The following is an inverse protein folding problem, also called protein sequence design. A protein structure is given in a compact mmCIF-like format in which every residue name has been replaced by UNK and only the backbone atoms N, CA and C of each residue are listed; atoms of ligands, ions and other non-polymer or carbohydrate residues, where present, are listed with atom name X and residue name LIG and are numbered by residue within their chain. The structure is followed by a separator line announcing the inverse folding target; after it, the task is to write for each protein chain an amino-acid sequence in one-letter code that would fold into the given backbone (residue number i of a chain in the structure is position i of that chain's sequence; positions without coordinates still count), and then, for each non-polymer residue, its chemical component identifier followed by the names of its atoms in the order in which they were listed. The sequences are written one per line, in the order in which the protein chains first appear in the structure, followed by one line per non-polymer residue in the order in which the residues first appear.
data_IF_010267352863
#
_entry.id   IF_010267352863
#
_cell.length_a   1.000
_cell.length_b   1.000
_cell.length_c   1.000
_cell.angle_alpha   90.00
_cell.angle_beta   90.00
_cell.angle_gamma   90.00
#
_symmetry.space_group_name_H-M   'P 1'
#
loop_
_entity.id
_entity.type
_entity.pdbx_description
1 polymer ?
#
# COMPACT_ATOMS: atom_id res chain seq x y z
N UNK A 1 -18.82 13.05 40.01
CA UNK A 1 -17.84 12.63 40.65
C UNK A 1 -17.23 11.80 39.36
N UNK A 2 -16.32 12.44 38.54
CA UNK A 2 -15.06 12.08 37.45
C UNK A 2 -13.93 11.19 37.80
N UNK A 3 -14.04 9.84 37.90
CA UNK A 3 -12.73 8.89 37.72
C UNK A 3 -11.99 9.03 36.65
N UNK A 4 -11.08 9.72 36.72
CA UNK A 4 -10.32 9.57 36.06
C UNK A 4 -9.47 8.34 34.64
N UNK A 5 -9.20 8.01 33.80
CA UNK A 5 -8.52 7.35 32.76
C UNK A 5 -7.12 7.66 33.11
N UNK A 6 -6.51 7.18 34.23
CA UNK A 6 -4.73 6.88 34.18
C UNK A 6 -4.48 5.63 33.51
N UNK A 7 -5.03 5.57 32.64
CA UNK A 7 -4.10 4.45 31.65
C UNK A 7 -2.53 4.53 31.50
N UNK A 8 -1.43 3.99 32.10
CA UNK A 8 -0.46 4.37 32.08
C UNK A 8 -0.22 3.37 30.80
N UNK A 9 0.97 4.11 29.49
CA UNK A 9 1.05 3.79 28.23
C UNK A 9 1.86 2.27 28.32
N UNK A 10 1.42 1.26 27.29
CA UNK A 10 2.40 -0.32 27.97
C UNK A 10 3.51 0.06 27.40
N UNK A 11 4.43 -1.06 28.39
CA UNK A 11 5.48 -0.92 28.78
C UNK A 11 6.13 -1.77 27.29
N UNK A 12 6.81 -0.62 26.16
CA UNK A 12 7.46 -1.31 25.36
C UNK A 12 8.48 -2.53 25.98
N UNK A 13 8.69 -3.60 25.15
CA UNK A 13 9.47 -4.54 25.78
C UNK A 13 10.78 -4.36 24.60
N UNK A 14 11.97 -3.96 25.13
CA UNK A 14 13.14 -3.94 24.94
C UNK A 14 13.41 -4.46 23.08
N UNK A 15 13.00 -5.49 22.81
CA UNK A 15 13.22 -6.25 21.39
C UNK A 15 12.44 -5.34 20.36
N UNK A 16 11.32 -4.56 20.81
CA UNK A 16 10.61 -3.44 19.85
C UNK A 16 11.21 -2.79 19.24
N UNK A 17 12.47 -2.12 19.99
CA UNK A 17 13.06 -0.38 19.97
C UNK A 17 14.15 -1.21 18.88
N UNK A 18 14.36 -0.35 17.82
CA UNK A 18 15.56 -0.50 16.63
C UNK A 18 16.35 1.03 16.38
N UNK A 19 16.96 1.33 16.42
CA UNK A 19 17.54 2.66 16.80
C UNK A 19 17.95 2.97 15.00
N UNK A 20 17.47 4.06 14.54
CA UNK A 20 17.79 4.12 12.72
C UNK A 20 17.96 6.07 12.84
N UNK A 21 19.01 6.36 12.01
CA UNK A 21 19.38 7.60 11.61
C UNK A 21 19.86 8.20 13.05
N UNK A 22 20.08 7.33 14.44
CA UNK A 22 20.08 8.08 15.54
C UNK A 22 18.53 8.47 16.34
N UNK A 23 17.57 8.08 16.00
CA UNK A 23 16.60 8.11 16.19
C UNK A 23 15.71 6.83 16.59
N UNK A 24 15.15 6.61 17.64
CA UNK A 24 13.88 5.52 18.12
C UNK A 24 12.80 5.16 17.32
N UNK A 25 12.82 3.79 16.64
CA UNK A 25 11.59 3.36 16.38
C UNK A 25 11.21 2.04 16.85
N UNK A 26 9.77 2.41 17.49
CA UNK A 26 9.83 1.34 18.54
C UNK A 26 8.39 0.19 17.47
N UNK A 27 8.09 -0.91 17.46
CA UNK A 27 7.27 -1.88 16.47
C UNK A 27 5.93 -1.20 17.63
N UNK A 28 5.05 -0.87 16.73
CA UNK A 28 3.83 -0.95 17.49
C UNK A 28 2.86 -2.36 17.37
N UNK A 29 2.77 -2.80 15.79
CA UNK A 29 1.69 -3.83 15.46
C UNK A 29 2.57 -4.71 14.35
N UNK A 30 2.45 -6.46 14.71
CA UNK A 30 2.61 -6.74 14.10
C UNK A 30 1.81 -7.98 12.70
N UNK A 31 1.88 -8.07 11.62
CA UNK A 31 0.72 -9.48 10.91
C UNK A 31 1.84 -9.82 9.97
N UNK A 32 1.10 -11.13 8.99
CA UNK A 32 2.61 -11.59 8.20
C UNK A 32 2.56 -10.86 7.30
N UNK A 33 2.14 -9.80 6.59
CA UNK A 33 2.34 -9.03 5.87
C UNK A 33 2.14 -7.72 5.72
N UNK A 34 2.73 -7.56 7.05
CA UNK A 34 2.97 -5.94 7.25
C UNK A 34 3.21 -5.69 8.83
N UNK A 35 3.81 -4.36 8.97
CA UNK A 35 4.58 -4.24 10.52
C UNK A 35 4.47 -2.57 10.17
N UNK A 36 3.75 -1.93 11.55
CA UNK A 36 3.76 -0.81 12.08
C UNK A 36 4.49 -0.99 12.98
N UNK A 37 5.49 0.66 12.84
CA UNK A 37 6.08 1.35 13.94
C UNK A 37 5.77 2.79 13.51
N UNK A 38 6.58 3.57 15.20
CA UNK A 38 6.38 4.89 15.58
C UNK A 38 7.36 5.17 15.98
N UNK A 39 7.62 6.62 15.77
CA UNK A 39 8.42 7.25 16.00
C UNK A 39 8.55 9.19 16.77
N UNK A 40 9.03 9.15 17.47
CA UNK A 40 8.58 10.50 18.11
C UNK A 40 9.25 11.53 17.21
N UNK A 41 9.61 11.86 16.40
CA UNK A 41 9.98 12.84 15.33
C UNK A 41 8.92 13.53 14.78
N UNK A 42 8.93 15.10 14.90
CA UNK A 42 7.54 15.71 14.77
C UNK A 42 8.49 16.60 13.39
N UNK A 43 9.68 16.85 12.94
CA UNK A 43 10.21 17.32 11.63
C UNK A 43 9.90 16.44 10.52
N UNK A 44 9.32 16.73 9.23
CA UNK A 44 9.63 16.02 8.28
C UNK A 44 10.70 15.83 7.72
N UNK A 45 11.38 16.44 7.57
CA UNK A 45 12.94 16.15 6.62
C UNK A 45 13.53 15.16 7.98
N UNK A 46 13.68 14.92 9.35
CA UNK A 46 14.34 14.33 10.43
C UNK A 46 13.47 12.85 9.82
N UNK A 47 12.20 13.17 9.30
CA UNK A 47 10.91 11.81 9.62
C UNK A 47 11.54 11.00 7.70
N UNK A 48 12.16 11.71 7.26
CA UNK A 48 12.06 11.74 5.73
C UNK A 48 13.33 10.70 5.89
N UNK A 49 14.86 11.63 5.94
CA UNK A 49 15.63 11.11 6.74
C UNK A 49 15.62 9.65 7.39
N UNK A 50 14.88 9.47 8.47
CA UNK A 50 14.30 8.03 8.89
C UNK A 50 13.99 7.25 8.03
N UNK A 51 13.07 7.74 7.28
CA UNK A 51 11.90 6.67 6.26
C UNK A 51 13.09 6.39 5.32
N UNK A 52 14.30 6.91 5.09
CA UNK A 52 14.96 6.37 3.99
C UNK A 52 16.33 5.41 4.71
N UNK A 53 16.35 5.98 5.45
CA UNK A 53 17.10 4.66 6.44
C UNK A 53 16.64 3.66 6.75
N UNK A 54 15.68 3.75 7.06
CA UNK A 54 14.66 2.59 7.46
C UNK A 54 14.74 1.50 6.08
N UNK A 55 14.13 2.21 5.05
CA UNK A 55 14.04 1.85 3.48
C UNK A 55 15.46 0.99 2.87
N UNK A 56 16.17 1.58 3.39
CA UNK A 56 18.14 1.11 2.76
C UNK A 56 18.57 0.17 3.91
N UNK A 57 17.68 -0.33 4.84
CA UNK A 57 17.88 -1.50 6.05
C UNK A 57 16.90 -2.58 5.22
N UNK A 58 15.82 -2.33 4.56
CA UNK A 58 14.67 -3.09 3.86
C UNK A 58 15.97 -3.63 2.58
N UNK A 59 16.29 -2.99 1.75
CA UNK A 59 16.72 -3.49 0.55
C UNK A 59 16.73 -2.02 -0.23
N UNK A 60 17.09 -2.66 -1.53
CA UNK A 60 17.27 -1.58 -2.45
C UNK A 60 16.05 -0.74 -3.06
N UNK A 61 16.36 0.40 -2.73
CA UNK A 61 14.94 1.46 -2.65
C UNK A 61 14.78 1.61 -4.05
N UNK A 62 13.57 1.69 -4.74
CA UNK A 62 13.03 1.36 -5.95
C UNK A 62 12.70 2.85 -6.59
N UNK A 63 13.27 3.63 -7.63
CA UNK A 63 12.55 5.39 -7.62
C UNK A 63 11.45 5.31 -7.97
N UNK A 64 10.45 5.94 -7.73
CA UNK A 64 9.61 6.60 -8.51
C UNK A 64 9.21 7.54 -9.28
N UNK A 65 8.36 8.54 -9.49
CA UNK A 65 8.23 9.24 -10.89
C UNK A 65 9.58 10.12 -11.00
N UNK A 66 9.75 10.36 -12.00
CA UNK A 66 11.08 11.63 -12.17
C UNK A 66 12.16 10.92 -11.19
N UNK A 67 12.28 9.77 -10.69
CA UNK A 67 13.66 9.46 -9.63
C UNK A 67 13.40 10.10 -8.45
N UNK A 68 12.52 10.28 -7.96
CA UNK A 68 11.71 10.40 -6.69
C UNK A 68 12.42 9.62 -5.36
N UNK A 69 13.20 9.25 -4.77
CA UNK A 69 13.29 7.85 -3.49
C UNK A 69 11.73 8.10 -2.56
N UNK A 70 11.62 9.34 -1.94
CA UNK A 70 10.30 9.59 -1.18
C UNK A 70 9.27 10.19 -2.30
N UNK A 71 7.94 9.90 -2.67
CA UNK A 71 7.12 10.34 -3.11
C UNK A 71 5.60 10.99 -1.55
N UNK A 72 5.52 11.86 -1.63
CA UNK A 72 4.28 12.91 -1.10
C UNK A 72 3.02 12.04 -2.11
N UNK A 73 2.54 11.27 -0.79
CA UNK A 73 0.92 10.90 -1.17
C UNK A 73 -0.04 12.01 -0.54
N UNK A 74 -0.36 12.70 -1.45
CA UNK A 74 -2.04 13.26 -0.47
C UNK A 74 -3.39 12.84 -1.41
N UNK A 75 -4.43 12.71 -0.61
CA UNK A 75 -5.61 12.45 -1.36
C UNK A 75 -6.04 13.65 -2.60
N UNK A 76 -6.03 13.58 -3.85
CA UNK A 76 -6.28 14.44 -4.58
C UNK A 76 -7.83 14.50 -5.08
N UNK A 77 -8.40 15.17 -5.60
CA UNK A 77 -9.61 15.15 -6.94
C UNK A 77 -9.27 14.72 -7.94
N UNK A 78 -10.25 14.59 -8.83
CA UNK A 78 -9.82 13.66 -10.05
C UNK A 78 -9.64 14.71 -10.88
N UNK A 79 -9.55 16.06 -10.83
CA UNK A 79 -8.87 16.87 -11.66
C UNK A 79 -7.50 17.58 -11.03
N UNK A 80 -7.27 17.30 -9.97
CA UNK A 80 -6.07 17.68 -9.68
C UNK A 80 -5.15 16.25 -9.37
N UNK A 81 -5.58 15.12 -9.74
CA UNK A 81 -5.08 14.17 -9.83
C UNK A 81 -4.04 13.93 -10.95
N UNK A 82 -2.84 13.48 -10.92
CA UNK A 82 -1.88 13.08 -12.62
C UNK A 82 -2.26 12.21 -12.76
N UNK A 83 -2.78 12.72 -14.63
CA UNK A 83 -3.09 11.29 -15.33
C UNK A 83 -2.60 10.53 -15.08
N UNK A 84 -3.43 9.26 -15.56
CA UNK A 84 -3.58 7.91 -15.31
C UNK A 84 -2.82 7.11 -13.88
N UNK A 85 -2.92 8.14 -12.86
CA UNK A 85 -3.05 7.85 -11.32
C UNK A 85 -4.55 7.17 -11.07
N UNK A 86 -4.22 6.10 -9.79
CA UNK A 86 -5.69 5.91 -9.46
C UNK A 86 -6.61 6.79 -9.10
N UNK A 87 -5.62 7.82 -8.34
CA UNK A 87 -6.52 9.08 -7.97
C UNK A 87 -6.90 9.67 -9.43
N UNK A 88 -6.71 9.54 -10.49
CA UNK A 88 -7.44 10.07 -11.41
C UNK A 88 -8.70 9.48 -11.93
N UNK A 89 -8.92 8.26 -11.63
CA UNK A 89 -10.36 7.47 -11.56
C UNK A 89 -10.80 7.58 -10.54
N UNK A 90 -10.09 6.98 -9.14
CA UNK A 90 -11.48 7.64 -7.88
C UNK A 90 -11.31 8.59 -7.15
N UNK A 91 -10.51 9.72 -7.45
CA UNK A 91 -10.32 10.93 -6.70
C UNK A 91 -10.17 10.79 -5.26
N UNK A 92 -10.94 11.34 -4.72
CA UNK A 92 -11.30 11.47 -3.33
C UNK A 92 -12.51 10.10 -2.66
N UNK A 93 -13.11 9.59 -3.84
CA UNK A 93 -13.62 8.11 -3.25
C UNK A 93 -12.84 6.94 -2.65
N UNK A 94 -13.05 5.80 -2.65
CA UNK A 94 -12.21 4.53 -2.21
C UNK A 94 -11.70 4.17 -3.38
N UNK A 95 -10.41 4.18 -2.89
CA UNK A 95 -9.06 3.81 -3.74
C UNK A 95 -9.16 2.04 -3.61
N UNK A 96 -9.33 1.49 -4.72
CA UNK A 96 -9.80 -0.17 -4.66
C UNK A 96 -8.20 -1.04 -3.88
N UNK A 97 -8.40 -1.84 -3.92
CA UNK A 97 -7.59 -2.94 -3.51
C UNK A 97 -6.80 -3.17 -4.20
N UNK A 98 -5.22 -3.01 -4.26
CA UNK A 98 -3.87 -3.02 -5.05
C UNK A 98 -2.99 -3.82 -4.92
N UNK A 99 -2.05 -4.24 -5.71
CA UNK A 99 -0.73 -3.88 -5.31
C UNK A 99 0.07 -2.52 -6.50
N UNK A 100 0.55 -1.91 -5.28
CA UNK A 100 1.65 -0.90 -5.85
C UNK A 100 2.93 -0.92 -7.30
N UNK A 101 2.93 -0.57 -7.56
CA UNK A 101 3.58 -0.45 -8.70
C UNK A 101 3.68 -1.65 -10.22
N UNK A 102 1.99 -2.39 -10.31
CA UNK A 102 1.82 -3.58 -10.67
C UNK A 102 1.92 -2.94 -12.06
N UNK A 103 2.45 -1.93 -12.58
CA UNK A 103 2.82 -1.40 -13.86
C UNK A 103 4.29 -1.72 -14.59
N UNK A 104 5.32 -2.01 -13.33
CA UNK A 104 6.71 -2.75 -13.46
C UNK A 104 6.47 -3.55 -14.22
N UNK A 105 7.53 -4.38 -14.46
CA UNK A 105 7.81 -5.99 -15.16
C UNK A 105 7.62 -6.76 -13.87
N UNK A 106 8.49 -6.27 -12.65
CA UNK A 106 8.88 -6.71 -11.37
C UNK A 106 8.20 -5.32 -10.50
N UNK A 107 7.10 -5.46 -9.94
CA UNK A 107 6.58 -4.82 -8.90
C UNK A 107 7.69 -4.80 -7.62
N UNK A 108 7.33 -3.52 -6.54
CA UNK A 108 8.47 -3.43 -5.80
C UNK A 108 7.52 -4.19 -4.99
N UNK A 109 8.39 -5.00 -4.30
CA UNK A 109 8.23 -6.05 -3.10
C UNK A 109 7.96 -5.74 -1.35
N UNK A 110 8.21 -4.37 -1.48
CA UNK A 110 8.00 -3.60 0.07
C UNK A 110 7.36 -2.53 -0.37
N UNK A 111 6.39 -1.68 0.38
CA UNK A 111 6.04 -0.33 0.75
C UNK A 111 6.67 0.57 2.19
N UNK A 112 6.99 1.28 2.09
CA UNK A 112 6.99 2.06 3.65
C UNK A 112 6.57 3.44 3.26
N UNK A 113 5.26 3.44 4.32
CA UNK A 113 4.20 4.42 4.23
C UNK A 113 4.67 5.21 5.60
N UNK A 114 5.15 6.04 5.72
CA UNK A 114 5.56 7.33 6.75
C UNK A 114 4.67 8.26 6.98
N UNK A 115 3.88 8.62 7.80
CA UNK A 115 2.77 9.35 7.83
C UNK A 115 2.96 10.89 8.68
N UNK A 116 3.29 11.92 8.01
CA UNK A 116 3.42 13.04 8.36
C UNK A 116 3.00 13.76 8.57
N UNK A 117 1.49 13.95 8.22
CA UNK A 117 -0.46 14.76 8.57
C UNK A 117 -1.11 13.34 8.32
N UNK A 118 -1.89 13.03 9.44
CA UNK A 118 -2.97 12.04 9.51
C UNK A 118 -4.19 12.60 9.20
N UNK A 119 -4.24 13.12 9.55
CA UNK A 119 -5.60 14.60 8.09
C UNK A 119 -7.14 14.38 9.00
N UNK A 120 -8.39 14.64 9.04
CA UNK A 120 -8.96 14.66 9.31
C UNK A 120 -9.83 12.84 9.52
N UNK A 121 -10.17 12.36 10.76
CA UNK A 121 -10.97 11.41 11.22
C UNK A 121 -11.40 10.73 9.90
N UNK A 122 -10.98 9.30 9.72
CA UNK A 122 -12.11 8.35 8.77
C UNK A 122 -10.94 7.79 7.63
N UNK A 123 -10.01 8.37 7.47
CA UNK A 123 -9.12 8.64 6.26
C UNK A 123 -7.90 7.19 6.09
N UNK A 124 -8.58 6.02 6.34
CA UNK A 124 -8.11 4.92 6.71
C UNK A 124 -7.45 3.97 5.63
N UNK A 125 -6.14 3.42 5.69
CA UNK A 125 -5.43 2.71 4.66
C UNK A 125 -6.56 1.34 5.02
N UNK A 126 -6.95 0.82 4.15
CA UNK A 126 -7.26 -0.48 3.97
C UNK A 126 -6.14 -1.89 3.62
N UNK A 127 -6.35 -2.71 4.11
CA UNK A 127 -4.41 -3.74 3.91
C UNK A 127 -5.81 -5.66 4.11
N UNK A 128 -5.71 -6.08 2.93
CA UNK A 128 -5.95 -7.70 2.79
C UNK A 128 -4.75 -8.74 2.76
N UNK A 129 -4.23 -9.37 3.21
CA UNK A 129 -3.49 -10.67 3.15
C UNK A 129 -4.24 -11.18 1.82
N UNK A 130 -3.69 -11.44 0.56
CA UNK A 130 -3.54 -12.24 -0.70
C UNK A 130 -3.78 -13.93 -0.53
N UNK A 131 -3.55 -14.32 0.48
CA UNK A 131 -3.69 -15.54 1.32
C UNK A 131 -5.29 -15.96 1.45
N UNK A 132 -6.08 -14.89 2.17
CA UNK A 132 -7.33 -14.84 1.97
C UNK A 132 -8.09 -15.02 0.62
N UNK A 133 -7.41 -14.69 -0.63
CA UNK A 133 -8.69 -14.71 -1.61
C UNK A 133 -8.33 -16.48 -1.54
N UNK A 134 -9.65 -16.85 -1.79
CA UNK A 134 -9.98 -17.94 -1.96
C UNK A 134 -10.23 -18.18 -3.42
N UNK A 135 -9.86 -18.57 -4.19
CA UNK A 135 -10.04 -19.28 -5.74
C UNK A 135 -10.33 -20.57 -5.92
N UNK A 136 -11.66 -20.96 -6.80
CA UNK A 136 -11.82 -22.30 -7.06
C UNK A 136 -10.92 -22.87 -7.99
N UNK A 137 -10.65 -23.94 -8.30
CA UNK A 137 -9.48 -24.53 -9.64
C UNK A 137 -10.03 -24.02 -10.89
N UNK A 138 -11.19 -23.87 -11.32
CA UNK A 138 -11.78 -22.85 -12.56
C UNK A 138 -11.39 -21.23 -12.48
N UNK A 139 -11.70 -21.00 -11.57
CA UNK A 139 -10.85 -19.42 -11.35
C UNK A 139 -9.47 -19.11 -11.28
N UNK A 140 -8.91 -20.20 -10.62
CA UNK A 140 -7.52 -20.46 -11.04
C UNK A 140 -6.53 -20.50 -12.59
N UNK A 141 -7.54 -21.41 -13.21
CA UNK A 141 -7.22 -21.55 -14.23
C UNK A 141 -7.69 -20.22 -15.22
N UNK A 142 -8.59 -19.72 -14.99
CA UNK A 142 -8.36 -18.06 -15.57
C UNK A 142 -7.84 -16.88 -15.40
N UNK A 143 -7.57 -17.26 -14.09
CA UNK A 143 -6.47 -15.83 -13.67
C UNK A 143 -4.96 -16.19 -14.30
N UNK A 144 -4.48 -17.59 -14.41
CA UNK A 144 -3.65 -17.78 -14.85
C UNK A 144 -3.54 -17.76 -16.50
N UNK A 145 -4.80 -17.36 -17.06
CA UNK A 145 -4.56 -17.14 -18.77
C UNK A 145 -4.85 -16.49 -19.23
N UNK A 146 -5.98 -15.95 -18.75
CA UNK A 146 -6.49 -13.92 -19.29
C UNK A 146 -5.18 -13.64 -19.29
N UNK A 147 -5.01 -12.86 -20.33
CA UNK A 147 -4.23 -12.17 -20.79
C UNK A 147 -4.93 -10.76 -20.79
N UNK A 148 -4.14 -9.87 -20.27
CA UNK A 148 -4.27 -8.35 -19.66
C UNK A 148 -3.26 -7.57 -20.74
N UNK A 149 -3.12 -6.45 -20.58
CA UNK A 149 -2.75 -5.42 -21.56
C UNK A 149 -2.46 -4.48 -19.98
N UNK A 150 -1.01 -4.52 -19.24
CA UNK A 150 -0.54 -3.64 -18.43
C UNK A 150 0.10 -2.45 -18.71
N UNK A 151 -0.61 -1.57 -18.63
CA UNK A 151 -0.58 -0.20 -19.02
C UNK A 151 0.88 0.80 -18.08
N UNK A 152 1.58 1.38 -18.52
CA UNK A 152 2.92 1.68 -18.52
C UNK A 152 3.92 2.50 -19.67
N UNK A 153 2.21 3.62 -20.12
CA UNK A 153 3.22 4.17 -21.34
C UNK A 153 3.25 3.66 -22.47
N UNK A 154 4.94 3.80 -23.07
CA UNK A 154 5.44 3.10 -24.02
C UNK A 154 6.57 1.42 -23.48
N UNK A 155 6.38 1.58 -22.35
CA UNK A 155 6.90 0.17 -21.57
C UNK A 155 5.24 -0.59 -21.40
N UNK A 156 4.29 -0.84 -21.58
CA UNK A 156 3.38 -1.52 -21.28
C UNK A 156 3.20 -2.79 -21.74
N UNK A 157 3.27 -3.80 -21.09
CA UNK A 157 3.21 -5.13 -21.86
C UNK A 157 2.01 -5.77 -21.03
N UNK A 158 2.17 -7.26 -22.06
CA UNK A 158 0.96 -7.96 -21.44
C UNK A 158 1.68 -8.89 -20.34
N UNK A 159 0.63 -9.04 -19.42
CA UNK A 159 0.49 -10.57 -18.36
C UNK A 159 -1.17 -10.72 -17.98
N UNK A 160 -0.84 -11.72 -16.80
CA UNK A 160 -2.18 -12.34 -16.39
C UNK A 160 -2.16 -11.86 -14.84
N UNK A 161 -3.28 -12.22 -14.19
CA UNK A 161 -3.40 -11.33 -12.73
C UNK A 161 -2.32 -12.93 -11.95
N UNK A 162 -2.15 -14.05 -12.22
CA UNK A 162 -1.45 -14.71 -11.70
C UNK A 162 -0.90 -15.70 -12.36
N UNK A 163 0.61 -15.80 -12.38
CA UNK A 163 1.52 -16.64 -13.02
C UNK A 163 2.69 -17.33 -12.17
N UNK A 164 2.43 -18.68 -12.67
CA UNK A 164 3.03 -19.79 -11.85
C UNK A 164 4.71 -19.29 -11.68
N UNK A 165 4.99 -18.96 -12.57
CA UNK A 165 6.43 -18.50 -12.63
C UNK A 165 6.79 -16.98 -11.66
N UNK A 166 5.62 -16.38 -10.95
CA UNK A 166 6.22 -15.49 -10.08
C UNK A 166 5.39 -15.15 -8.82
N UNK A 167 5.87 -15.03 -7.52
CA UNK A 167 5.65 -14.72 -6.57
C UNK A 167 4.51 -13.89 -5.79
N UNK A 168 4.13 -13.43 -6.97
CA UNK A 168 3.00 -12.35 -6.26
C UNK A 168 1.77 -12.41 -7.74
N UNK A 169 0.50 -12.03 -6.95
CA UNK A 169 -0.75 -11.69 -7.20
C UNK A 169 -0.50 -9.90 -8.12
N UNK A 170 -0.61 -10.05 -9.29
CA UNK A 170 -0.60 -9.19 -9.96
C UNK A 170 -2.05 -8.09 -9.90
N UNK A 171 -2.67 -7.16 -9.26
CA UNK A 171 -3.89 -6.47 -9.87
C UNK A 171 -3.55 -5.49 -9.06
N UNK A 172 -3.99 -4.21 -10.49
CA UNK A 172 -4.58 -2.74 -10.15
C UNK A 172 -5.37 -2.92 -10.89
N UNK A 173 -6.26 -2.56 -10.89
CA UNK A 173 -7.76 -1.85 -11.72
C UNK A 173 -7.08 -0.53 -12.40
N UNK A 174 -6.24 0.34 -12.09
CA UNK A 174 -6.11 1.55 -12.72
C UNK A 174 -5.11 1.18 -13.85
N UNK A 175 -4.50 -0.11 -13.68
CA UNK A 175 -3.11 -0.32 -14.96
C UNK A 175 -3.40 -1.17 -15.81
N UNK A 176 -4.25 -1.67 -15.76
CA UNK A 176 -4.46 -3.28 -15.76
C UNK A 176 -6.00 -3.32 -16.95
N UNK A 177 -5.83 -3.78 -17.63
CA UNK A 177 -6.94 -3.11 -18.85
C UNK A 177 -7.05 -4.44 -19.62
N UNK A 178 -8.55 -5.38 -19.30
CA UNK A 178 -8.82 -6.97 -19.94
C UNK A 178 -8.26 -6.22 -22.00
N UNK A 179 -8.23 -7.49 -22.57
CA UNK A 179 -7.99 -7.45 -23.79
C UNK A 179 -9.64 -8.52 -24.26
N UNK A 180 -10.11 -9.23 -23.86
CA UNK A 180 -11.51 -9.32 -24.23
C UNK A 180 -12.48 -10.13 -23.07
N UNK A 181 -13.74 -10.77 -22.82
CA UNK A 181 -14.40 -10.88 -21.84
C UNK A 181 -13.93 -11.66 -20.40
N UNK A 182 -12.88 -12.38 -21.16
CA UNK A 182 -12.40 -13.65 -20.01
C UNK A 182 -11.35 -12.83 -19.07
N UNK A 183 -10.65 -11.69 -19.44
CA UNK A 183 -9.90 -10.33 -18.97
C UNK A 183 -11.06 -10.12 -18.16
N UNK A 184 -12.06 -9.56 -18.28
CA UNK A 184 -13.52 -9.15 -17.42
C UNK A 184 -13.49 -10.08 -15.89
N UNK A 185 -13.96 -11.32 -16.62
CA UNK A 185 -14.08 -12.14 -15.88
C UNK A 185 -13.05 -12.33 -14.55
N UNK A 186 -11.49 -12.44 -15.17
CA UNK A 186 -10.37 -12.17 -14.31
C UNK A 186 -10.47 -11.03 -13.18
N UNK A 187 -11.01 -9.98 -13.71
CA UNK A 187 -10.73 -8.63 -13.23
C UNK A 187 -11.92 -9.03 -11.85
N UNK A 188 -13.46 -9.26 -12.27
CA UNK A 188 -14.59 -9.78 -11.46
C UNK A 188 -14.18 -10.33 -10.16
N UNK A 189 -14.02 -11.47 -10.46
CA UNK A 189 -13.03 -12.68 -9.83
C UNK A 189 -12.42 -12.26 -8.63
N UNK A 190 -11.69 -11.30 -9.09
CA UNK A 190 -10.69 -10.71 -7.84
C UNK A 190 -11.38 -9.87 -7.10
N UNK A 191 -12.00 -9.26 -7.96
CA UNK A 191 -13.34 -7.76 -6.83
C UNK A 191 -13.97 -8.95 -5.72
N UNK A 192 -14.70 -9.51 -6.40
CA UNK A 192 -15.79 -10.49 -5.88
C UNK A 192 -14.98 -11.25 -4.51
N UNK A 193 -14.00 -11.88 -4.37
CA UNK A 193 -12.91 -12.48 -3.66
C UNK A 193 -12.26 -11.65 -2.67
N UNK A 194 -12.26 -10.35 -3.29
CA UNK A 194 -12.23 -8.92 -2.04
C UNK A 194 -12.97 -8.61 -1.44
N UNK A 195 -14.55 -8.22 -2.10
CA UNK A 195 -15.59 -8.27 -1.35
C UNK A 195 -16.25 -9.32 -0.47
N UNK A 196 -15.47 -10.28 -0.32
CA UNK A 196 -15.61 -12.09 0.33
C UNK A 196 -14.98 -11.83 1.90
N UNK A 197 -13.81 -11.22 1.87
CA UNK A 197 -12.79 -11.46 3.00
C UNK A 197 -12.58 -9.60 4.08
N UNK A 198 -12.69 -10.20 5.12
CA UNK A 198 -12.43 -8.82 6.18
C UNK A 198 -10.88 -8.71 6.12
N UNK A 199 -11.20 -6.84 5.49
CA UNK A 199 -10.78 -6.08 5.16
C UNK A 199 -9.67 -5.05 6.79
N UNK A 200 -8.20 -5.17 6.72
CA UNK A 200 -8.05 -4.81 7.89
C UNK A 200 -8.15 -2.81 7.87
N UNK A 201 -8.33 -2.04 8.72
CA UNK A 201 -8.12 -1.00 8.96
C UNK A 201 -7.42 -0.41 9.34
N UNK A 202 -6.33 0.36 8.74
CA UNK A 202 -5.39 1.31 9.60
C UNK A 202 -5.57 2.64 9.62
N UNK A 203 -5.97 3.10 10.51
CA UNK A 203 -5.70 4.40 11.19
C UNK A 203 -4.55 4.92 11.43
N UNK A 204 -3.95 5.94 10.67
CA UNK A 204 -2.97 6.48 11.11
C UNK A 204 -2.75 7.83 12.08
N UNK A 205 -1.75 7.70 12.34
CA UNK A 205 -1.53 8.74 13.63
C UNK A 205 0.03 9.03 13.62
N UNK A 206 0.76 10.85 13.64
CA UNK A 206 1.84 11.38 12.75
C UNK A 206 2.57 10.66 13.93
N UNK A 207 3.91 10.42 12.72
CA UNK A 207 5.12 9.45 13.00
C UNK A 207 5.07 7.97 13.09
N UNK A 208 3.43 7.43 12.07
CA UNK A 208 3.84 5.98 11.98
C UNK A 208 4.37 5.58 10.87
N UNK A 209 4.75 4.06 10.86
CA UNK A 209 5.60 3.89 9.32
C UNK A 209 5.29 2.64 9.14
N UNK A 210 4.68 2.27 8.24
CA UNK A 210 3.72 1.24 7.36
C UNK A 210 4.61 0.27 6.65
N UNK A 211 5.89 -0.28 7.02
CA UNK A 211 5.77 -1.49 6.22
C UNK A 211 5.03 -2.47 5.59
N UNK A 212 4.96 -2.48 4.37
CA UNK A 212 3.80 -3.60 3.75
C UNK A 212 4.28 -4.59 2.85
N UNK A 213 4.73 -5.96 2.76
CA UNK A 213 4.97 -6.77 1.76
C UNK A 213 4.23 -6.51 0.54
N UNK A 214 4.22 -5.50 -0.42
CA UNK A 214 3.46 -5.71 -1.55
C UNK A 214 2.98 -6.91 -2.76
N UNK A 215 3.87 -7.74 -2.50
CA UNK A 215 3.55 -9.19 -3.23
C UNK A 215 2.79 -10.21 -2.35
N UNK A 216 2.48 -10.06 -1.02
CA UNK A 216 1.40 -10.47 -0.26
C UNK A 216 -0.04 -10.19 0.55
N UNK A 217 0.39 -8.66 -0.07
CA UNK A 217 -1.13 -7.79 0.72
C UNK A 217 -1.24 -7.26 -0.15
N UNK A 218 -2.70 -6.47 -0.57
CA UNK A 218 -3.27 -6.01 -1.43
C UNK A 218 -3.88 -4.71 -0.39
N UNK A 219 -3.63 -3.10 -0.59
CA UNK A 219 -3.97 -2.25 0.18
C UNK A 219 -4.61 -1.40 -0.92
N UNK A 220 -5.43 -0.87 0.22
CA UNK A 220 -6.49 0.81 -1.05
C UNK A 220 -6.74 2.00 0.36
N UNK A 221 -7.23 2.76 0.29
CA UNK A 221 -7.82 3.75 1.26
C UNK A 221 -9.28 3.55 1.05
N UNK A 222 -9.89 4.35 2.36
CA UNK A 222 -11.66 4.57 2.27
C UNK A 222 -11.84 5.60 1.58
N UNK A 223 -13.12 6.60 1.43
CA UNK A 223 -13.22 7.85 0.84
C UNK A 223 -12.11 8.87 1.88
N UNK A 224 -12.29 10.04 1.09
CA UNK A 224 -11.90 10.92 2.17
C UNK A 224 -12.07 12.75 1.74
N UNK A 225 -11.87 13.09 2.39
CA UNK A 225 -11.78 14.63 2.26
C UNK A 225 -10.08 15.13 1.04
N UNK A 226 -10.53 16.20 0.36
CA UNK A 226 -8.95 16.45 -0.85
C UNK A 226 -7.91 17.03 0.28
N UNK A 227 -6.94 16.95 0.19
CA UNK A 227 -5.36 17.29 1.14
C UNK A 227 -5.89 17.36 2.83
N UNK A 228 -6.28 16.26 2.97
CA UNK A 228 -7.14 15.85 4.19
C UNK A 228 -5.43 15.46 5.07
N UNK A 229 -5.01 14.22 3.87
CA UNK A 229 -3.72 13.68 4.85
C UNK A 229 -2.38 13.89 3.65
N UNK A 230 -1.50 13.35 4.62
CA UNK A 230 0.11 13.54 3.98
C UNK A 230 0.99 12.06 4.20
N UNK A 231 0.63 11.18 3.81
CA UNK A 231 1.83 10.16 3.42
C UNK A 231 3.20 10.42 2.97
N UNK A 232 4.38 9.57 3.39
CA UNK A 232 5.24 9.88 2.49
C UNK A 232 5.31 8.48 1.93
N UNK A 233 5.60 8.10 0.99
CA UNK A 233 6.11 6.50 -0.20
C UNK A 233 7.60 6.57 -0.43
N UNK A 234 7.69 4.66 0.27
CA UNK A 234 9.50 4.57 -0.86
C UNK A 234 8.95 3.18 -0.58
N UNK A 235 9.02 2.81 -1.80
CA UNK A 235 9.04 1.72 -2.51
C UNK A 235 10.61 1.15 -2.46
N UNK A 236 10.72 -0.41 -2.38
CA UNK A 236 11.58 -1.02 -1.84
C UNK A 236 11.90 -2.68 -3.04
N UNK A 237 12.36 -2.97 -3.17
CA UNK A 237 12.50 -4.14 -3.58
C UNK A 237 13.45 -5.52 -2.49
#
# INVERSE_FOLDING_TARGET
MVRGLNGRPPRVKEDQIVYIAGHEIIRVKKHAGWRCYGTSVENDDAFCAILLAFARRIGIIVPGRKGALIEPIVPRSTEAAEERSLSAAYGLGELPMHIDTAHYLRPARHLILGCANPGQSGTLTRLAPISALKFSPGELSLLTSAVMLVRSGRRSFYSTILDRCRPFLRYDPGCMEPLDARGEDALQIVSDAIGRIEVIKHEWRRGELLLINNWSMLHGRTATAADSRLLFRVSVQ
#
